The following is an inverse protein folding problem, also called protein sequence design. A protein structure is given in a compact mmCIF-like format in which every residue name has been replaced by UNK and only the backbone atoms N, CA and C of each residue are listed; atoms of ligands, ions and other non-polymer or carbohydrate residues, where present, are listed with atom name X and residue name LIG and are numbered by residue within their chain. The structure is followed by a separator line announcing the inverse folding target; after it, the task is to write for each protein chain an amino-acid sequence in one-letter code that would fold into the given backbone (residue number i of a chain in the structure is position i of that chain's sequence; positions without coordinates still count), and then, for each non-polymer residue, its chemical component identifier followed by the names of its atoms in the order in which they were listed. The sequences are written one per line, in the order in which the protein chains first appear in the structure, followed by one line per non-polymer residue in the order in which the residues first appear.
data_IF_744671389994
#
_entry.id   IF_744671389994
#
_cell.length_a   1.000
_cell.length_b   1.000
_cell.length_c   1.000
_cell.angle_alpha   90.00
_cell.angle_beta   90.00
_cell.angle_gamma   90.00
#
_symmetry.space_group_name_H-M   'P 1'
#
loop_
_entity.id
_entity.type
_entity.pdbx_description
1 polymer ?
#
# COMPACT_ATOMS: atom_id res chain seq x y z
N UNK A 1 65.21 -6.48 16.88
CA UNK A 1 64.78 -6.56 18.63
C UNK A 1 63.14 -6.88 18.19
N UNK A 2 62.57 -8.12 18.33
CA UNK A 2 61.19 -8.33 18.04
C UNK A 2 61.15 -9.66 18.22
N UNK A 3 59.97 -10.05 18.92
CA UNK A 3 59.75 -11.71 17.99
C UNK A 3 58.63 -11.58 19.53
N UNK A 4 57.14 -11.95 19.53
CA UNK A 4 56.11 -12.46 19.09
C UNK A 4 56.25 -13.46 20.43
N UNK A 5 54.97 -13.80 20.97
CA UNK A 5 54.19 -15.24 20.55
C UNK A 5 53.05 -15.40 21.18
N UNK A 6 51.84 -15.57 21.13
CA UNK A 6 50.78 -16.45 21.11
C UNK A 6 50.80 -17.08 22.46
N UNK A 7 49.22 -16.58 22.99
CA UNK A 7 48.41 -17.77 23.74
C UNK A 7 48.66 -17.91 25.09
N UNK A 8 47.28 -17.82 25.95
CA UNK A 8 46.99 -17.92 27.48
C UNK A 8 45.67 -17.02 28.20
N UNK A 9 44.86 -17.86 27.92
CA UNK A 9 43.59 -17.69 29.32
C UNK A 9 43.81 -16.90 30.57
N UNK A 10 42.69 -15.81 31.14
CA UNK A 10 42.74 -15.80 32.42
C UNK A 10 41.10 -15.89 32.20
N UNK A 11 41.34 -16.49 33.29
CA UNK A 11 39.68 -17.05 34.44
C UNK A 11 39.57 -15.90 34.70
N UNK A 12 37.74 -15.54 35.48
CA UNK A 12 37.07 -15.03 35.75
C UNK A 12 35.73 -15.67 36.74
N UNK A 13 35.06 -16.00 37.38
CA UNK A 13 34.32 -16.35 37.87
C UNK A 13 32.99 -15.50 38.60
N UNK A 14 31.65 -15.70 38.63
CA UNK A 14 30.71 -15.47 39.11
C UNK A 14 29.85 -16.39 39.15
N UNK A 15 29.34 -16.78 40.51
CA UNK A 15 28.63 -17.84 41.85
C UNK A 15 27.09 -18.28 41.27
N UNK A 16 26.61 -19.43 41.15
CA UNK A 16 25.44 -19.45 41.31
C UNK A 16 25.01 -19.72 42.54
N UNK A 17 23.54 -18.77 43.01
CA UNK A 17 22.64 -19.03 43.63
C UNK A 17 21.89 -20.52 43.18
N UNK A 18 21.83 -21.31 43.69
CA UNK A 18 20.60 -22.51 43.72
C UNK A 18 19.82 -22.45 43.93
N UNK A 19 18.49 -22.59 43.70
CA UNK A 19 17.06 -22.64 44.20
C UNK A 19 16.68 -23.97 44.54
N UNK A 20 16.12 -23.75 45.04
CA UNK A 20 15.53 -25.51 45.36
C UNK A 20 13.87 -25.83 43.96
N UNK A 21 13.63 -27.25 43.82
CA UNK A 21 13.71 -28.07 42.83
C UNK A 21 12.14 -28.27 42.34
N UNK A 22 11.33 -27.14 43.21
CA UNK A 22 9.87 -28.02 43.78
C UNK A 22 8.85 -26.79 42.98
N UNK A 23 9.19 -25.19 42.86
CA UNK A 23 8.03 -24.83 42.28
C UNK A 23 8.61 -24.07 40.61
N UNK A 24 9.08 -25.20 39.62
CA UNK A 24 8.69 -24.51 38.60
C UNK A 24 7.40 -25.29 37.50
N UNK A 25 6.18 -24.49 37.19
CA UNK A 25 5.09 -25.69 36.52
C UNK A 25 6.23 -25.67 35.24
N UNK A 26 6.63 -26.75 34.76
CA UNK A 26 6.86 -27.50 33.49
C UNK A 26 6.17 -26.98 32.11
N UNK A 27 6.38 -25.97 31.42
CA UNK A 27 5.48 -25.27 30.37
C UNK A 27 4.68 -26.46 29.59
N UNK A 28 3.69 -27.11 29.46
CA UNK A 28 2.62 -28.39 28.58
C UNK A 28 3.41 -28.04 27.35
N UNK A 29 4.51 -29.25 27.02
CA UNK A 29 4.78 -29.83 25.85
C UNK A 29 4.05 -29.55 24.90
N UNK A 30 3.84 -28.55 24.05
CA UNK A 30 3.40 -28.12 22.78
C UNK A 30 3.53 -29.25 21.74
N UNK A 31 3.06 -30.22 21.65
CA UNK A 31 3.13 -31.18 20.33
C UNK A 31 3.24 -29.63 19.26
N UNK A 32 4.58 -29.78 18.79
CA UNK A 32 4.50 -29.63 17.78
C UNK A 32 3.52 -30.76 16.47
N UNK A 33 2.39 -30.63 16.01
CA UNK A 33 2.24 -31.21 14.92
C UNK A 33 3.28 -30.58 13.95
N UNK A 34 4.00 -30.99 13.59
CA UNK A 34 4.54 -30.76 11.67
C UNK A 34 3.44 -31.41 11.11
N UNK A 35 2.84 -30.66 10.76
CA UNK A 35 2.37 -30.97 9.51
C UNK A 35 3.35 -31.39 8.57
N UNK A 36 3.69 -33.15 8.46
CA UNK A 36 4.12 -33.43 7.57
C UNK A 36 3.66 -33.74 6.23
N UNK A 37 3.52 -33.39 5.29
CA UNK A 37 3.00 -33.58 4.19
C UNK A 37 3.10 -35.15 3.90
N UNK A 38 2.75 -35.46 3.99
CA UNK A 38 2.77 -37.36 4.02
C UNK A 38 2.47 -38.19 2.84
N UNK A 39 2.06 -37.42 2.07
CA UNK A 39 1.86 -38.03 0.61
C UNK A 39 2.75 -36.95 -0.42
N UNK A 40 3.20 -37.39 -1.37
CA UNK A 40 4.22 -37.02 -2.23
C UNK A 40 3.16 -36.65 -3.40
N UNK A 41 2.28 -37.09 -3.23
CA UNK A 41 1.02 -36.80 -4.70
C UNK A 41 0.40 -35.02 -4.30
N UNK A 42 0.19 -35.21 -2.90
CA UNK A 42 0.07 -33.77 -2.46
C UNK A 42 1.06 -32.39 -2.59
N UNK A 43 2.51 -32.74 -2.46
CA UNK A 43 3.68 -32.02 -2.21
C UNK A 43 3.64 -31.79 -4.32
N UNK A 44 3.65 -32.85 -4.79
CA UNK A 44 3.47 -32.82 -6.30
C UNK A 44 2.55 -31.43 -6.59
N UNK A 45 0.98 -32.02 -6.37
CA UNK A 45 -0.46 -31.06 -6.58
C UNK A 45 -0.02 -29.66 -6.13
N UNK A 46 0.37 -29.37 -4.84
CA UNK A 46 0.82 -27.97 -4.42
C UNK A 46 1.89 -27.37 -5.23
N UNK A 47 3.18 -28.20 -5.97
CA UNK A 47 4.05 -27.58 -6.36
C UNK A 47 3.34 -27.13 -8.33
N UNK A 48 2.58 -27.84 -8.93
CA UNK A 48 2.11 -27.63 -9.82
C UNK A 48 1.28 -26.59 -9.53
N UNK A 49 0.23 -26.38 -8.64
CA UNK A 49 -0.52 -25.11 -8.50
C UNK A 49 0.10 -23.82 -8.61
N UNK A 50 1.15 -23.81 -7.39
CA UNK A 50 2.01 -23.23 -6.92
C UNK A 50 2.68 -22.30 -8.86
N UNK A 51 3.53 -23.60 -9.48
CA UNK A 51 3.86 -23.45 -10.75
C UNK A 51 2.81 -22.38 -11.76
N UNK A 52 1.95 -23.26 -11.84
CA UNK A 52 0.84 -22.42 -12.64
C UNK A 52 0.41 -21.12 -12.43
N UNK A 53 0.16 -20.56 -11.46
CA UNK A 53 0.23 -19.29 -10.68
C UNK A 53 1.07 -18.34 -10.78
N UNK A 54 2.47 -19.36 -10.82
CA UNK A 54 3.69 -18.36 -11.61
C UNK A 54 3.99 -17.76 -12.78
N UNK A 55 3.15 -19.15 -13.53
CA UNK A 55 3.20 -18.69 -14.89
C UNK A 55 1.83 -17.78 -15.47
N UNK A 56 0.96 -17.80 -14.65
CA UNK A 56 -0.11 -16.82 -14.97
C UNK A 56 0.24 -15.70 -14.45
N UNK A 57 0.99 -15.38 -13.18
CA UNK A 57 1.41 -13.66 -12.71
C UNK A 57 2.54 -13.52 -13.73
N UNK A 58 3.38 -14.28 -14.67
CA UNK A 58 4.30 -13.76 -15.35
C UNK A 58 3.54 -13.60 -16.57
N UNK A 59 3.11 -14.14 -16.71
CA UNK A 59 2.12 -13.62 -18.46
C UNK A 59 1.36 -12.57 -18.17
N UNK A 60 0.40 -12.17 -17.43
CA UNK A 60 -0.21 -10.74 -16.64
C UNK A 60 0.58 -9.50 -17.10
N UNK A 61 1.69 -9.27 -16.09
CA UNK A 61 2.90 -8.75 -15.52
C UNK A 61 3.85 -8.50 -17.11
N UNK A 62 4.33 -9.37 -18.23
CA UNK A 62 4.88 -9.55 -18.66
C UNK A 62 4.16 -9.01 -20.70
N UNK A 63 3.20 -8.91 -20.59
CA UNK A 63 1.79 -8.62 -20.85
C UNK A 63 1.28 -7.35 -21.08
N UNK A 64 1.10 -6.58 -19.34
CA UNK A 64 1.06 -5.40 -19.28
C UNK A 64 2.38 -4.24 -19.82
N UNK A 65 2.97 -4.60 -19.28
CA UNK A 65 4.57 -4.24 -19.77
C UNK A 65 4.99 -3.74 -20.89
N UNK A 66 4.95 -5.04 -21.60
CA UNK A 66 5.18 -5.30 -23.12
C UNK A 66 4.19 -4.62 -24.10
N UNK A 67 3.14 -4.18 -23.55
CA UNK A 67 1.60 -3.27 -24.16
C UNK A 67 2.09 -2.29 -25.00
N UNK A 68 2.01 -2.49 -26.38
CA UNK A 68 1.46 -1.20 -26.96
C UNK A 68 0.35 -0.34 -27.18
N UNK A 69 -0.97 -0.49 -27.02
CA UNK A 69 -1.78 0.09 -26.88
C UNK A 69 -2.83 0.00 -25.56
N UNK A 70 -3.69 0.67 -25.31
CA UNK A 70 -4.73 0.48 -24.15
C UNK A 70 -5.29 -0.98 -24.51
N UNK A 71 -5.95 -0.80 -25.63
CA UNK A 71 -6.68 -2.16 -26.17
C UNK A 71 -5.56 -3.58 -25.57
N UNK A 72 -4.56 -3.53 -25.68
CA UNK A 72 -3.74 -5.02 -25.36
C UNK A 72 -3.18 -4.50 -23.98
N UNK A 73 -3.08 -3.59 -23.47
CA UNK A 73 -3.16 -3.68 -22.13
C UNK A 73 -3.88 -3.74 -20.74
N UNK A 74 -5.56 -3.30 -21.66
CA UNK A 74 -6.90 -3.63 -21.00
C UNK A 74 -6.75 -5.14 -20.61
N UNK A 75 -6.18 -6.25 -21.60
CA UNK A 75 -6.19 -7.51 -21.64
C UNK A 75 -5.62 -7.44 -20.12
N UNK A 76 -4.61 -7.21 -19.59
CA UNK A 76 -4.13 -7.64 -18.16
C UNK A 76 -4.16 -6.58 -16.76
N UNK A 77 -5.45 -5.98 -17.22
CA UNK A 77 -5.61 -4.89 -16.03
C UNK A 77 -7.05 -5.15 -15.48
N UNK A 78 -7.15 -4.78 -14.26
CA UNK A 78 -8.15 -5.31 -13.41
C UNK A 78 -9.49 -4.26 -13.53
N UNK A 79 -10.88 -4.70 -13.91
CA UNK A 79 -11.94 -3.53 -14.11
C UNK A 79 -11.97 -2.40 -15.24
N UNK A 80 -10.90 -3.53 -16.47
CA UNK A 80 -10.65 -2.78 -17.74
C UNK A 80 -11.81 -1.75 -18.31
N UNK A 81 -13.20 -2.19 -18.61
CA UNK A 81 -14.50 -1.15 -18.58
C UNK A 81 -14.58 0.15 -17.91
N UNK A 82 -14.50 0.13 -16.52
CA UNK A 82 -13.99 1.59 -15.52
C UNK A 82 -12.82 2.02 -16.02
N UNK A 83 -11.75 1.54 -16.06
CA UNK A 83 -10.55 2.22 -16.46
C UNK A 83 -10.05 2.40 -17.88
N UNK A 84 -10.71 1.90 -18.13
CA UNK A 84 -10.37 2.36 -20.19
C UNK A 84 -10.69 3.82 -20.15
N UNK A 85 -11.62 4.80 -20.37
CA UNK A 85 -11.81 5.52 -20.72
C UNK A 85 -10.45 6.62 -19.67
N UNK A 86 -9.85 6.73 -18.38
CA UNK A 86 -9.18 6.85 -17.69
C UNK A 86 -8.02 6.75 -18.03
N UNK A 87 -7.56 5.67 -18.40
CA UNK A 87 -6.29 4.99 -18.95
C UNK A 87 -5.87 6.09 -20.84
N UNK A 88 -7.12 6.04 -21.16
CA UNK A 88 -7.56 7.09 -22.58
C UNK A 88 -6.82 8.68 -22.32
N UNK A 89 -7.64 9.18 -21.63
CA UNK A 89 -7.27 9.94 -20.54
C UNK A 89 -5.54 10.83 -20.05
N UNK A 90 -5.15 9.66 -19.36
CA UNK A 90 -4.01 9.38 -18.76
C UNK A 90 -2.65 9.19 -19.92
N UNK A 91 -3.18 8.38 -20.88
CA UNK A 91 -1.80 8.06 -22.35
C UNK A 91 -2.03 9.16 -22.90
N UNK A 92 -3.18 10.00 -23.80
CA UNK A 92 -3.47 11.29 -24.28
C UNK A 92 -2.12 12.68 -23.67
N UNK A 93 -2.02 12.66 -22.40
CA UNK A 93 -0.88 13.48 -21.49
C UNK A 93 0.92 12.84 -21.97
N UNK A 94 0.47 11.60 -21.76
CA UNK A 94 1.87 10.72 -21.27
C UNK A 94 2.14 9.55 -22.40
N UNK A 95 2.72 9.20 -23.57
CA UNK A 95 2.30 8.38 -24.42
C UNK A 95 3.05 7.16 -23.96
N UNK A 96 2.01 5.84 -24.23
CA UNK A 96 2.24 4.75 -23.60
C UNK A 96 3.86 4.07 -24.24
N UNK A 97 4.28 4.01 -24.19
CA UNK A 97 5.79 3.59 -24.43
C UNK A 97 5.91 2.12 -23.64
N UNK A 98 6.01 1.09 -24.39
CA UNK A 98 6.53 -0.40 -23.31
C UNK A 98 7.60 -0.45 -22.85
N UNK A 99 7.90 -0.94 -21.91
CA UNK A 99 8.88 -1.12 -21.01
C UNK A 99 8.57 -2.49 -20.73
N UNK A 100 9.17 -3.66 -21.28
CA UNK A 100 9.07 -5.13 -21.11
C UNK A 100 10.08 -5.21 -18.94
N UNK A 101 9.40 -5.78 -18.48
CA UNK A 101 10.06 -6.39 -17.37
C UNK A 101 11.62 -7.33 -17.62
N UNK A 102 12.54 -6.67 -17.28
CA UNK A 102 14.39 -7.37 -17.49
C UNK A 102 14.02 -8.39 -16.66
N UNK A 103 14.79 -10.13 -16.87
CA UNK A 103 14.87 -11.15 -16.46
C UNK A 103 13.63 -11.88 -16.01
N UNK A 104 13.69 -12.34 -14.71
CA UNK A 104 12.25 -12.89 -13.87
C UNK A 104 11.78 -12.04 -12.98
N UNK A 105 10.90 -12.34 -12.60
CA UNK A 105 10.07 -11.23 -11.91
C UNK A 105 10.24 -11.69 -10.13
N UNK A 106 11.09 -10.92 -9.71
CA UNK A 106 11.44 -11.28 -7.83
C UNK A 106 10.24 -10.88 -7.20
N UNK A 107 10.00 -11.96 -6.13
CA UNK A 107 9.42 -11.86 -4.84
C UNK A 107 8.15 -10.98 -5.07
N UNK A 108 6.90 -11.90 -4.27
CA UNK A 108 5.74 -11.76 -4.23
C UNK A 108 5.72 -10.95 -2.72
N UNK A 109 5.05 -10.10 -2.46
CA UNK A 109 4.47 -10.02 -1.44
C UNK A 109 2.91 -9.59 -0.86
N UNK A 110 2.42 -10.69 0.17
CA UNK A 110 0.97 -10.83 0.37
C UNK A 110 0.75 -8.83 0.66
N UNK A 111 -0.65 -8.40 0.24
CA UNK A 111 -1.40 -7.42 0.47
C UNK A 111 -2.20 -7.56 0.73
N UNK A 112 -2.80 -7.64 2.31
CA UNK A 112 -3.88 -7.79 3.30
C UNK A 112 -5.03 -7.02 2.32
N UNK A 113 -6.57 -7.61 2.21
CA UNK A 113 -7.64 -7.00 1.92
C UNK A 113 -8.66 -7.22 2.52
N UNK A 114 -9.47 -6.68 3.20
CA UNK A 114 -10.26 -6.32 4.35
C UNK A 114 -11.58 -7.44 3.84
N UNK A 115 -11.84 -7.61 2.41
CA UNK A 115 -12.83 -8.10 1.13
C UNK A 115 -12.59 -9.84 1.20
N UNK A 116 -11.58 -10.19 1.83
CA UNK A 116 -10.87 -11.61 1.33
C UNK A 116 -10.58 -11.41 -0.18
N UNK A 117 -10.40 -10.50 -0.80
CA UNK A 117 -9.54 -10.48 -2.25
C UNK A 117 -8.14 -10.85 -1.81
N UNK A 118 -7.71 -11.36 -3.23
CA UNK A 118 -6.23 -12.13 -3.24
C UNK A 118 -5.22 -10.86 -3.70
N UNK A 119 -5.07 -9.82 -3.06
CA UNK A 119 -3.77 -9.14 -3.88
C UNK A 119 -2.54 -9.08 -3.23
N UNK A 120 -1.48 -8.97 -4.48
CA UNK A 120 0.16 -9.07 -4.33
C UNK A 120 0.41 -8.14 -4.42
N UNK A 121 1.63 -7.51 -4.03
CA UNK A 121 2.88 -6.48 -4.37
C UNK A 121 3.65 -7.31 -5.20
N UNK A 122 3.84 -7.59 -6.62
CA UNK A 122 5.05 -8.01 -7.57
C UNK A 122 5.99 -6.64 -7.99
N UNK A 123 7.59 -7.04 -7.38
CA UNK A 123 8.37 -6.29 -7.57
C UNK A 123 9.32 -6.87 -8.79
N UNK A 124 8.75 -5.67 -10.12
CA UNK A 124 9.39 -5.31 -11.48
C UNK A 124 10.23 -4.67 -11.70
N UNK A 125 11.59 -5.47 -11.94
CA UNK A 125 12.59 -4.50 -12.97
C UNK A 125 12.08 -4.73 -14.04
N UNK A 126 12.37 -3.54 -14.87
CA UNK A 126 12.38 -3.16 -16.06
C UNK A 126 13.06 -2.54 -17.13
N UNK A 127 13.38 -2.89 -18.15
CA UNK A 127 14.35 -2.80 -19.74
C UNK A 127 15.25 -1.41 -19.27
N UNK A 128 14.67 -0.48 -18.89
CA UNK A 128 15.31 0.63 -18.57
C UNK A 128 15.85 1.00 -17.34
N UNK A 129 16.19 -0.16 -16.67
CA UNK A 129 16.70 -0.29 -15.07
C UNK A 129 15.54 0.51 -14.13
N UNK A 130 14.14 0.73 -14.04
CA UNK A 130 13.09 1.19 -13.36
C UNK A 130 13.05 -0.02 -12.36
N UNK A 131 12.90 -0.01 -11.44
CA UNK A 131 11.97 -0.93 -10.44
C UNK A 131 10.42 -0.46 -9.59
N UNK A 132 9.40 -1.05 -10.07
CA UNK A 132 7.90 -0.86 -9.90
C UNK A 132 7.66 -1.63 -8.82
N UNK A 133 7.05 -1.49 -7.98
CA UNK A 133 6.54 -2.79 -7.27
C UNK A 133 4.63 -2.11 -7.84
N UNK A 134 4.25 -3.55 -8.04
CA UNK A 134 2.76 -3.65 -8.72
C UNK A 134 1.92 -4.36 -8.39
N UNK A 135 0.62 -3.44 -7.79
CA UNK A 135 -0.28 -3.96 -7.23
C UNK A 135 -1.03 -5.46 -8.34
N UNK A 136 -1.15 -6.65 -7.77
CA UNK A 136 -1.88 -7.67 -8.80
C UNK A 136 -3.13 -8.37 -7.92
N UNK A 137 -4.08 -8.69 -8.68
CA UNK A 137 -5.38 -9.08 -8.01
C UNK A 137 -5.34 -10.43 -8.90
N UNK A 138 -5.42 -11.74 -8.08
CA UNK A 138 -5.59 -12.87 -8.18
C UNK A 138 -7.08 -13.54 -8.08
N UNK A 139 -7.85 -13.67 -9.09
CA UNK A 139 -8.97 -14.15 -8.88
C UNK A 139 -9.66 -15.50 -8.67
N UNK A 140 -10.60 -15.83 -8.22
CA UNK A 140 -11.15 -17.02 -7.81
C UNK A 140 -10.93 -18.10 -8.76
N UNK A 141 -10.82 -17.80 -10.27
CA UNK A 141 -10.70 -18.80 -11.72
C UNK A 141 -9.43 -18.91 -11.84
N UNK A 142 -8.48 -18.20 -11.15
CA UNK A 142 -7.15 -18.24 -11.39
C UNK A 142 -6.12 -16.65 -12.01
N UNK A 143 -7.02 -16.07 -12.70
CA UNK A 143 -6.83 -14.94 -13.48
C UNK A 143 -6.30 -14.09 -12.47
N UNK A 144 -5.24 -13.45 -13.34
CA UNK A 144 -4.02 -12.59 -12.64
C UNK A 144 -4.61 -11.22 -13.45
N UNK A 145 -5.05 -9.71 -12.57
CA UNK A 145 -4.95 -8.64 -13.68
C UNK A 145 -4.27 -7.50 -12.38
N UNK A 146 -3.96 -6.38 -13.31
CA UNK A 146 -2.55 -5.71 -12.66
C UNK A 146 -3.77 -4.30 -12.40
N UNK A 147 -3.22 -3.61 -11.23
CA UNK A 147 -4.23 -2.54 -10.76
C UNK A 147 -3.55 -1.25 -11.79
N UNK A 148 -4.14 -1.01 -12.49
CA UNK A 148 -3.38 0.06 -13.11
C UNK A 148 -3.29 1.68 -12.34
N UNK A 149 -4.23 1.75 -11.56
CA UNK A 149 -4.48 3.22 -10.99
C UNK A 149 -3.64 2.69 -10.12
N UNK A 150 -3.13 1.67 -9.53
CA UNK A 150 -1.82 1.81 -8.32
C UNK A 150 -0.85 1.67 -9.37
N UNK A 151 -0.05 1.39 -10.22
CA UNK A 151 0.60 1.06 -10.92
C UNK A 151 1.06 2.05 -11.60
N UNK A 152 0.34 3.24 -12.52
CA UNK A 152 0.44 4.43 -12.94
C UNK A 152 0.68 5.36 -11.69
N UNK A 153 0.25 5.31 -10.95
CA UNK A 153 -0.48 6.20 -9.52
C UNK A 153 -1.50 7.40 -9.64
N UNK A 154 -2.58 7.14 -11.14
CA UNK A 154 -3.30 7.55 -11.22
C UNK A 154 -4.10 8.42 -10.70
N UNK A 155 -4.58 9.65 -10.90
CA UNK A 155 -5.65 10.39 -10.03
C UNK A 155 -6.06 11.31 -11.35
N UNK A 156 -7.19 11.37 -10.90
CA UNK A 156 -8.36 12.32 -11.77
C UNK A 156 -8.18 13.82 -12.03
N UNK A 157 -7.71 14.10 -11.20
CA UNK A 157 -6.87 15.62 -11.27
C UNK A 157 -5.64 15.76 -10.09
N UNK A 158 -4.61 16.09 -10.29
CA UNK A 158 -3.37 16.40 -10.30
C UNK A 158 -3.68 16.99 -8.37
N UNK A 159 -2.75 16.64 -7.14
CA UNK A 159 -3.01 17.51 -5.86
C UNK A 159 -2.53 18.75 -6.20
N UNK A 160 -1.87 19.04 -6.69
CA UNK A 160 -1.14 20.78 -6.76
C UNK A 160 -2.54 21.72 -7.58
N UNK A 161 -3.05 20.86 -8.84
CA UNK A 161 -4.21 20.95 -9.60
C UNK A 161 -4.79 21.81 -8.86
N UNK A 162 -5.72 20.67 -8.05
CA UNK A 162 -6.86 20.48 -6.78
C UNK A 162 -6.51 21.50 -6.41
N UNK A 163 -5.65 21.88 -6.02
CA UNK A 163 -5.28 22.71 -4.44
C UNK A 163 -5.77 24.42 -5.14
N UNK A 164 -5.02 24.53 -5.90
CA UNK A 164 -5.21 25.86 -7.25
C UNK A 164 -6.55 25.96 -7.50
N UNK A 165 -7.26 25.34 -8.17
CA UNK A 165 -8.09 25.30 -8.70
C UNK A 165 -9.67 25.30 -8.39
N UNK A 166 -9.44 24.44 -7.29
CA UNK A 166 -10.30 24.36 -6.24
C UNK A 166 -11.73 23.59 -6.44
N UNK A 167 -12.24 22.61 -7.37
CA UNK A 167 -12.83 22.47 -8.20
C UNK A 167 -14.15 21.92 -6.77
N UNK A 168 -15.60 22.75 -7.31
CA UNK A 168 -16.53 22.68 -5.68
C UNK A 168 -17.63 21.68 -6.59
N UNK A 169 -17.52 20.94 -7.66
CA UNK A 169 -18.26 20.24 -8.34
C UNK A 169 -18.92 18.79 -7.32
N UNK A 170 -17.36 18.14 -7.41
CA UNK A 170 -17.46 16.67 -6.99
C UNK A 170 -16.51 16.48 -6.11
N UNK A 171 -16.70 15.49 -5.34
CA UNK A 171 -15.41 15.40 -4.33
C UNK A 171 -14.76 14.04 -5.51
N UNK A 172 -12.90 14.35 -5.29
CA UNK A 172 -12.09 13.35 -5.52
C UNK A 172 -11.58 12.99 -4.59
N UNK A 173 -10.76 12.02 -5.58
CA UNK A 173 -9.65 10.79 -4.19
C UNK A 173 -8.38 11.44 -4.58
N UNK A 174 -7.80 11.41 -3.43
CA UNK A 174 -5.95 11.75 -3.57
C UNK A 174 -5.10 10.34 -2.56
N UNK A 175 -4.30 10.19 -3.00
CA UNK A 175 -3.04 9.65 -2.47
C UNK A 175 -2.69 10.59 -1.29
N UNK A 176 -2.72 10.50 -0.20
CA UNK A 176 -1.99 11.72 1.21
C UNK A 176 -1.72 11.32 1.59
N UNK A 177 -0.62 11.78 2.06
CA UNK A 177 -0.25 11.53 3.80
C UNK A 177 -0.90 12.44 4.39
N UNK A 178 -1.25 11.81 6.04
CA UNK A 178 -2.49 12.55 6.74
C UNK A 178 -1.22 12.94 8.10
N UNK A 179 -1.64 14.40 8.72
CA UNK A 179 -1.20 14.19 9.85
C UNK A 179 -2.18 15.22 10.56
N UNK A 180 -1.96 15.23 11.97
CA UNK A 180 -2.76 16.31 12.32
C UNK A 180 -2.37 17.62 12.47
N UNK A 181 -3.25 18.70 12.01
CA UNK A 181 -2.98 19.85 11.71
C UNK A 181 -3.24 20.92 12.52
N UNK A 182 -3.62 22.26 12.42
CA UNK A 182 -4.16 23.13 13.93
C UNK A 182 -4.08 24.24 12.77
N UNK A 183 -4.61 24.21 11.68
CA UNK A 183 -5.26 25.46 11.31
C UNK A 183 -6.71 25.63 11.28
N UNK A 184 -6.91 26.34 12.10
CA UNK A 184 -8.63 26.75 12.49
C UNK A 184 -8.80 28.31 11.57
N UNK A 185 -9.61 28.71 10.37
CA UNK A 185 -10.01 29.91 10.35
C UNK A 185 -11.30 30.17 9.27
N UNK A 186 -11.91 30.77 9.30
CA UNK A 186 -12.96 30.95 8.23
C UNK A 186 -14.14 30.07 8.85
N UNK A 187 -14.64 29.31 7.75
CA UNK A 187 -15.70 28.50 8.33
C UNK A 187 -15.51 27.31 9.24
N UNK A 188 -14.32 26.98 9.04
CA UNK A 188 -13.56 26.30 9.80
C UNK A 188 -12.78 26.62 11.59
N UNK A 189 -13.15 27.97 12.24
CA UNK A 189 -12.74 28.55 13.30
C UNK A 189 -13.43 27.83 14.76
N UNK A 190 -14.39 26.96 14.36
CA UNK A 190 -14.98 26.29 15.67
C UNK A 190 -13.83 24.55 15.69
N UNK A 191 -13.24 24.52 16.64
CA UNK A 191 -12.37 23.32 16.71
C UNK A 191 -13.25 22.32 17.73
N UNK A 192 -13.96 23.23 18.44
CA UNK A 192 -15.36 21.63 18.91
C UNK A 192 -16.37 20.81 18.04
N UNK A 193 -16.43 21.88 17.16
CA UNK A 193 -17.08 20.99 15.66
C UNK A 193 -16.08 20.40 14.87
N UNK A 194 -15.14 20.83 14.44
CA UNK A 194 -14.21 20.35 12.96
C UNK A 194 -12.71 20.03 13.61
N UNK A 195 -12.39 19.15 13.34
CA UNK A 195 -10.30 17.98 13.31
C UNK A 195 -10.26 18.58 11.91
N UNK A 196 -9.16 19.02 12.35
CA UNK A 196 -8.16 19.49 11.37
C UNK A 196 -7.01 18.35 11.03
N UNK A 197 -6.87 18.17 9.72
CA UNK A 197 -5.39 17.78 9.15
C UNK A 197 -4.56 18.25 8.13
N UNK A 198 -3.44 18.15 8.34
CA UNK A 198 -2.68 18.42 6.89
C UNK A 198 -2.46 17.41 6.09
N UNK A 199 -2.77 17.83 4.94
CA UNK A 199 -2.52 16.83 3.57
C UNK A 199 -1.67 17.22 2.44
N UNK A 200 -0.32 15.97 2.63
CA UNK A 200 0.07 16.43 1.21
C UNK A 200 0.21 15.40 0.55
N UNK A 201 0.00 15.20 -1.04
CA UNK A 201 0.45 14.22 -1.73
C UNK A 201 2.36 13.91 -2.29
N UNK A 202 2.24 12.53 -2.35
CA UNK A 202 3.82 12.59 -2.91
C UNK A 202 4.16 12.93 -4.15
N UNK A 203 5.26 14.01 -4.53
CA UNK A 203 5.66 15.26 -5.15
C UNK A 203 5.46 16.30 -5.76
N UNK A 204 3.64 16.23 -4.64
CA UNK A 204 3.65 18.16 -5.02
C UNK A 204 3.91 19.02 -4.08
N UNK A 205 4.14 19.90 -4.37
CA UNK A 205 4.29 20.59 -3.73
C UNK A 205 3.38 21.69 -2.50
N UNK A 206 1.74 21.82 -2.94
CA UNK A 206 0.92 22.28 -2.14
C UNK A 206 0.64 21.15 -0.79
N UNK A 207 0.10 22.01 0.01
CA UNK A 207 -0.71 21.78 1.21
C UNK A 207 -2.18 21.58 0.99
N UNK A 208 -2.95 21.14 1.39
CA UNK A 208 -4.24 21.60 1.72
C UNK A 208 -4.51 20.85 3.01
N UNK A 209 -5.83 21.77 4.12
CA UNK A 209 -6.03 21.33 5.30
C UNK A 209 -7.39 20.49 5.05
N UNK A 210 -7.71 19.49 5.63
CA UNK A 210 -8.55 18.61 5.67
C UNK A 210 -9.50 19.19 6.65
N UNK A 211 -10.67 18.98 6.39
CA UNK A 211 -11.56 18.68 8.09
C UNK A 211 -12.47 18.08 8.07
N UNK A 212 -13.21 17.18 8.67
CA UNK A 212 -14.06 16.27 9.54
C UNK A 212 -14.59 16.70 10.56
N UNK A 213 -15.70 16.83 10.64
CA UNK A 213 -16.60 17.02 11.85
C UNK A 213 -16.37 16.19 12.98
N UNK A 214 -16.02 16.79 13.79
CA UNK A 214 -16.11 15.71 15.34
C UNK A 214 -16.68 14.48 15.51
N UNK A 215 -18.21 15.14 15.01
CA UNK A 215 -18.99 13.30 15.16
C UNK A 215 -19.49 12.83 14.50
N UNK A 216 -18.27 12.73 13.35
CA UNK A 216 -18.22 12.10 12.11
C UNK A 216 -17.48 10.58 12.20
N UNK A 217 -17.96 9.43 12.61
CA UNK A 217 -17.60 8.12 12.77
C UNK A 217 -16.16 7.98 12.20
N UNK A 218 -16.35 8.70 10.51
CA UNK A 218 -14.88 8.23 10.08
C UNK A 218 -13.43 8.70 10.97
N UNK A 219 -14.03 10.02 11.63
CA UNK A 219 -12.52 10.76 12.57
C UNK A 219 -11.94 9.73 13.49
N UNK A 220 -12.82 8.56 14.09
CA UNK A 220 -12.07 7.88 14.99
C UNK A 220 -10.94 6.71 14.25
N UNK A 221 -11.28 6.60 12.87
CA UNK A 221 -10.64 5.68 12.21
C UNK A 221 -9.39 6.46 11.38
N UNK A 222 -9.74 7.87 10.98
CA UNK A 222 -8.50 8.67 10.47
C UNK A 222 -7.38 8.68 11.71
N UNK A 223 -7.98 8.90 13.55
CA UNK A 223 -7.14 9.49 13.85
C UNK A 223 -5.99 7.59 14.62
N UNK A 224 -7.29 6.26 14.47
CA UNK A 224 -6.72 5.18 14.63
C UNK A 224 -5.47 5.21 13.44
N UNK A 225 -5.60 5.48 12.64
CA UNK A 225 -4.49 5.42 11.45
C UNK A 225 -3.29 6.14 11.93
N UNK A 226 -3.38 7.14 12.41
CA UNK A 226 -2.15 7.68 12.15
C UNK A 226 -1.52 7.41 13.63
N UNK A 227 -1.97 7.01 14.68
CA UNK A 227 -2.21 6.40 16.07
C UNK A 227 -0.91 5.71 16.28
N UNK A 228 -1.66 4.28 15.17
CA UNK A 228 -0.70 3.10 14.58
C UNK A 228 0.89 3.57 14.05
N UNK A 229 0.26 4.35 13.39
CA UNK A 229 2.08 5.20 13.20
C UNK A 229 3.01 6.05 13.88
N UNK A 230 3.03 5.59 15.51
CA UNK A 230 3.40 6.62 15.91
C UNK A 230 3.29 7.72 16.32
N UNK A 231 1.56 8.19 16.19
CA UNK A 231 1.40 9.45 15.79
C UNK A 231 2.32 10.76 15.43
N UNK A 232 2.60 10.28 13.84
CA UNK A 232 3.47 11.31 13.38
C UNK A 232 3.15 11.63 11.82
N UNK A 233 2.75 10.56 10.68
CA UNK A 233 1.84 11.08 9.93
C UNK A 233 1.51 9.34 9.13
N UNK A 234 0.68 9.32 8.45
CA UNK A 234 0.24 8.35 7.65
C UNK A 234 -0.05 8.49 6.11
N UNK A 235 0.12 7.80 5.54
CA UNK A 235 -0.12 7.29 3.92
C UNK A 235 -1.83 6.80 3.85
N UNK A 236 -2.61 7.48 3.38
CA UNK A 236 -4.31 7.28 2.62
C UNK A 236 -4.48 7.63 1.86
N UNK A 237 -5.93 6.81 1.64
CA UNK A 237 -6.50 7.47 0.15
C UNK A 237 -7.67 8.33 1.06
N UNK A 238 -7.56 9.71 0.42
CA UNK A 238 -9.06 10.61 0.85
C UNK A 238 -9.77 11.04 0.21
N UNK A 239 -11.08 10.69 0.29
CA UNK A 239 -12.02 11.82 -1.02
C UNK A 239 -12.65 12.68 -0.27
N UNK A 240 -11.77 14.11 -0.80
CA UNK A 240 -11.73 15.39 -0.58
C UNK A 240 -12.66 16.05 -1.37
N UNK A 241 -13.21 17.09 -0.98
CA UNK A 241 -14.21 18.17 -1.79
C UNK A 241 -14.21 19.98 -1.13
N UNK A 242 -13.76 20.29 -1.66
CA UNK A 242 -13.88 22.10 -1.53
C UNK A 242 -15.89 22.37 -1.45
N UNK A 243 -16.08 23.07 -0.22
CA UNK A 243 -17.02 23.35 0.21
C UNK A 243 -17.98 24.25 -0.85
N UNK A 244 -19.07 24.10 -1.82
CA UNK A 244 -19.64 25.29 -2.68
C UNK A 244 -19.80 27.17 -1.73
N UNK A 245 -20.37 26.75 -0.99
CA UNK A 245 -20.61 27.46 0.57
C UNK A 245 -19.61 28.38 1.23
N UNK A 246 -18.30 27.32 1.05
CA UNK A 246 -17.43 27.92 2.28
C UNK A 246 -16.32 29.20 0.83
N UNK A 247 -15.58 29.41 1.63
CA UNK A 247 -14.89 30.76 0.85
C UNK A 247 -13.43 30.35 1.38
N UNK A 248 -13.19 29.57 2.80
CA UNK A 248 -11.84 29.35 3.24
C UNK A 248 -10.94 28.70 2.06
N UNK A 249 -9.67 29.30 1.59
CA UNK A 249 -8.80 28.67 0.63
C UNK A 249 -7.90 27.54 1.33
N UNK A 250 -7.60 26.63 0.41
CA UNK A 250 -6.80 25.13 0.35
C UNK A 250 -7.83 24.79 1.91
N UNK A 251 -9.51 24.82 2.10
CA UNK A 251 -9.71 24.08 3.65
C UNK A 251 -10.42 23.07 2.71
N UNK A 252 -10.66 21.97 2.52
CA UNK A 252 -11.24 20.73 2.35
C UNK A 252 -11.78 20.03 2.94
N UNK A 253 -13.09 19.42 2.86
CA UNK A 253 -13.86 18.71 3.81
C UNK A 253 -13.33 16.99 3.24
N UNK A 254 -13.32 16.44 4.32
CA UNK A 254 -12.99 14.99 4.28
C UNK A 254 -14.14 13.88 4.20
N UNK A 255 -14.91 13.50 3.02
CA UNK A 255 -15.96 12.73 2.49
C UNK A 255 -15.74 11.51 3.24
N UNK A 256 -14.67 10.61 2.58
CA UNK A 256 -14.61 9.19 2.61
C UNK A 256 -12.88 9.03 3.15
N UNK A 257 -12.31 7.79 3.81
CA UNK A 257 -11.11 7.17 3.59
C UNK A 257 -11.21 5.44 3.14
N UNK A 258 -10.17 5.30 2.26
CA UNK A 258 -10.17 4.21 2.10
C UNK A 258 -8.78 3.46 2.13
N UNK A 259 -8.36 1.96 2.57
CA UNK A 259 -7.48 1.83 2.69
C UNK A 259 -6.50 1.48 1.23
N UNK A 260 -5.01 1.50 1.46
CA UNK A 260 -4.41 1.47 0.26
C UNK A 260 -4.38 0.69 -0.83
N UNK A 261 -5.54 -0.19 -0.78
CA UNK A 261 -5.64 -1.58 -1.70
C UNK A 261 -7.32 -1.63 -1.27
N UNK A 262 -8.16 -1.06 -2.26
CA UNK A 262 -9.43 -1.57 -3.27
C UNK A 262 -9.96 -0.17 -3.00
N UNK A 263 -10.29 0.84 -3.85
CA UNK A 263 -10.36 2.05 -4.51
C UNK A 263 -12.31 1.04 -5.29
N UNK A 264 -12.90 0.48 -4.49
CA UNK A 264 -14.91 -0.24 -5.18
C UNK A 264 -14.52 -1.73 -5.40
#
# INVERSE_FOLDING_TARGET
MAIDLSGYHFSGIVMMMVLPKWLSPTPPKMKTTVLTVEDPRTEYEINLAASKEMELLTTALKGYFSAKTIEEMCQYVRLPERVRPMMATYYAKKPLVPNPIAGKLPALEPLPSPEGRNFWVAKCALKDGQIKNIVVETRSNGEVKVDWENATGYQIMGFDEFADQQPRELPLDFRVNIKYGSYYADEFSDEEIWRCFMLSAPNATSIIYGYIKRDNPLLGELEDLIRRNGGTSRLGILQLKFPREFQAKRAALIEKSSAPSGSI
#
